data_IF_811254401673
#
_entry.id   IF_811254401673
#
_cell.length_a   1.000
_cell.length_b   1.000
_cell.length_c   1.000
_cell.angle_alpha   90.00
_cell.angle_beta   90.00
_cell.angle_gamma   90.00
#
_symmetry.space_group_name_H-M   'P 1'
#
loop_
_entity.id
_entity.type
_entity.pdbx_description
1 polymer ?
#
# COMPACT_ATOMS: atom_id res chain seq x y z
N UNK A 1 -9.25 3.47 -11.54
CA UNK A 1 -9.23 4.67 -10.43
C UNK A 1 -8.06 5.56 -11.11
N UNK A 2 -8.51 7.00 -10.77
CA UNK A 2 -6.95 7.72 -10.95
C UNK A 2 -6.60 7.62 -9.39
N UNK A 3 -5.12 7.23 -9.40
CA UNK A 3 -4.84 7.34 -8.37
C UNK A 3 -4.30 9.10 -8.11
N UNK A 4 -4.74 9.51 -6.99
CA UNK A 4 -4.47 10.98 -6.43
C UNK A 4 -2.44 10.71 -5.63
N UNK A 5 -2.12 12.00 -5.72
CA UNK A 5 -0.83 11.72 -4.78
C UNK A 5 -1.67 11.33 -3.14
N UNK A 6 -2.26 11.87 -3.17
CA UNK A 6 -3.19 12.20 -1.20
C UNK A 6 -3.06 10.57 -1.42
N UNK A 7 -3.60 9.90 -2.07
CA UNK A 7 -3.56 8.18 -1.98
C UNK A 7 -2.70 7.71 -1.89
N UNK A 8 -1.61 8.13 -2.48
CA UNK A 8 -0.18 7.88 -2.23
C UNK A 8 0.52 8.03 -1.09
N UNK A 9 0.28 9.54 -0.61
CA UNK A 9 0.80 9.95 0.74
C UNK A 9 0.10 8.82 1.98
N UNK A 10 -1.03 8.36 2.00
CA UNK A 10 -1.55 7.49 3.09
C UNK A 10 -0.99 6.10 3.12
N UNK A 11 -0.87 5.57 1.70
CA UNK A 11 -0.11 4.53 1.97
C UNK A 11 1.40 3.92 2.08
N UNK A 12 1.79 5.44 2.00
CA UNK A 12 3.66 5.48 2.46
C UNK A 12 3.09 5.84 3.76
N UNK A 13 2.41 6.79 4.46
CA UNK A 13 1.91 6.88 5.60
C UNK A 13 2.10 5.36 6.85
N UNK A 14 0.88 4.93 5.92
CA UNK A 14 0.63 2.91 6.37
C UNK A 14 2.29 2.51 6.05
N UNK A 15 2.41 2.31 5.36
CA UNK A 15 4.14 1.44 5.10
C UNK A 15 5.56 1.75 6.02
N UNK A 16 5.12 3.29 6.52
CA UNK A 16 6.66 3.76 7.34
C UNK A 16 5.99 3.87 8.63
N UNK A 17 5.13 3.70 9.07
CA UNK A 17 4.54 2.99 10.43
C UNK A 17 4.51 2.22 10.62
N UNK A 18 4.93 0.75 9.49
CA UNK A 18 4.85 -0.51 9.95
C UNK A 18 6.50 -0.96 10.00
N UNK A 19 6.83 -1.77 11.05
CA UNK A 19 7.91 -2.25 11.21
C UNK A 19 7.79 -3.50 10.59
N UNK A 20 7.27 -4.15 9.92
CA UNK A 20 7.99 -5.08 8.63
C UNK A 20 6.81 -5.35 7.60
N UNK A 21 7.29 -5.94 6.28
CA UNK A 21 6.26 -5.76 5.03
C UNK A 21 5.00 -6.30 5.58
N UNK A 22 3.97 -5.38 4.91
CA UNK A 22 2.16 -5.65 4.63
C UNK A 22 2.06 -6.37 3.60
N UNK A 23 1.12 -7.14 4.00
CA UNK A 23 0.26 -7.26 2.96
C UNK A 23 -0.61 -6.10 2.65
N UNK A 24 -1.29 -6.09 0.81
CA UNK A 24 -2.66 -5.16 0.44
C UNK A 24 -3.51 -5.35 1.42
N UNK A 25 -4.07 -6.62 2.03
CA UNK A 25 -5.07 -6.43 3.34
C UNK A 25 -4.82 -5.84 4.24
N UNK A 26 -4.03 -6.05 5.29
CA UNK A 26 -3.26 -5.51 6.23
C UNK A 26 -3.26 -3.92 5.89
N UNK A 27 -2.84 -3.56 5.05
CA UNK A 27 -2.48 -2.03 4.51
C UNK A 27 -4.01 -1.73 4.55
N UNK A 28 -5.18 -2.15 3.48
CA UNK A 28 -6.52 -2.12 3.41
C UNK A 28 -7.26 -1.34 5.21
N UNK A 29 -6.74 -2.80 6.02
CA UNK A 29 -7.26 -2.78 7.29
C UNK A 29 -6.61 -1.81 8.31
N UNK A 30 -5.17 -1.40 7.84
CA UNK A 30 -4.69 -0.01 8.64
C UNK A 30 -5.57 1.29 8.33
N UNK A 31 -5.70 1.35 7.34
CA UNK A 31 -6.44 2.77 6.10
C UNK A 31 -7.30 2.94 6.89
N UNK A 32 -8.54 2.00 6.38
CA UNK A 32 -9.60 1.45 7.40
C UNK A 32 -10.19 2.25 8.76
N UNK A 33 -8.54 1.43 9.68
CA UNK A 33 -9.17 2.10 11.08
C UNK A 33 -8.09 3.50 11.46
N UNK A 34 -7.42 3.94 10.36
CA UNK A 34 -6.60 5.47 10.82
C UNK A 34 -7.95 6.28 10.09
N UNK A 35 -8.64 6.31 9.20
CA UNK A 35 -9.40 7.09 8.34
C UNK A 35 -10.29 6.85 7.43
N UNK A 36 -11.32 7.41 6.71
CA UNK A 36 -11.80 7.18 5.34
C UNK A 36 -10.70 7.06 4.07
N UNK A 37 -11.45 6.24 3.65
CA UNK A 37 -9.89 5.36 2.59
C UNK A 37 -11.11 5.42 1.25
N UNK A 38 -10.26 6.24 0.42
CA UNK A 38 -11.17 5.68 -0.99
C UNK A 38 -10.83 4.22 -1.76
N UNK A 39 -9.72 3.44 -0.93
CA UNK A 39 -9.54 2.16 -1.10
C UNK A 39 -10.47 1.39 -0.70
N UNK A 40 -11.24 0.49 -1.65
CA UNK A 40 -12.49 -0.62 -1.65
C UNK A 40 -11.99 -2.18 -1.37
N UNK A 41 -11.25 -2.09 -1.93
CA UNK A 41 -10.17 -3.63 -2.22
C UNK A 41 -8.78 -3.79 -2.36
N UNK A 42 -8.18 -4.94 -1.15
CA UNK A 42 -6.72 -5.02 -1.47
C UNK A 42 -5.91 -5.13 -2.67
N UNK A 43 -6.69 -5.19 -4.19
CA UNK A 43 -6.86 -5.37 -5.51
C UNK A 43 -6.42 -4.10 -5.95
N UNK A 44 -6.94 -2.88 -5.72
CA UNK A 44 -6.86 -1.21 -5.52
C UNK A 44 -5.30 -0.95 -5.22
N UNK A 45 -5.27 -1.52 -4.24
CA UNK A 45 -3.64 -1.23 -2.95
C UNK A 45 -2.91 -1.55 -3.59
N UNK A 46 -2.74 -3.21 -4.64
CA UNK A 46 -1.93 -3.86 -4.86
C UNK A 46 -1.31 -3.44 -6.37
N UNK A 47 -2.58 -2.95 -7.25
CA UNK A 47 -2.30 -1.97 -8.73
C UNK A 47 -1.25 -0.66 -7.98
N UNK A 48 -1.70 0.04 -7.09
CA UNK A 48 -1.42 1.17 -6.89
C UNK A 48 0.47 0.89 -6.89
N UNK A 49 0.44 0.14 -5.80
CA UNK A 49 1.80 -0.23 -4.93
C UNK A 49 2.88 -0.86 -6.51
N UNK A 50 2.59 -1.65 -7.20
CA UNK A 50 3.14 -2.46 -8.19
C UNK A 50 3.64 -1.30 -9.06
N UNK A 51 2.67 -0.11 -9.71
CA UNK A 51 2.95 0.93 -10.02
C UNK A 51 4.11 1.60 -9.83
N UNK A 52 3.93 1.94 -7.97
CA UNK A 52 5.15 3.04 -7.00
C UNK A 52 6.91 2.02 -7.64
N UNK A 53 6.80 0.32 -7.07
CA UNK A 53 7.29 -0.68 -7.09
C UNK A 53 8.51 -0.24 -8.36
N UNK A 54 7.49 0.04 -9.36
CA UNK A 54 8.56 0.36 -11.25
C UNK A 54 9.42 1.08 -11.18
N UNK A 55 9.09 2.09 -10.08
CA UNK A 55 9.92 3.46 -9.73
C UNK A 55 10.77 3.38 -8.58
N UNK A 56 10.91 2.34 -8.27
CA UNK A 56 12.18 1.84 -6.77
C UNK A 56 11.85 2.52 -5.46
N UNK A 57 10.59 3.21 -5.60
CA UNK A 57 10.24 3.64 -3.91
C UNK A 57 9.68 2.63 -3.12
N UNK A 58 9.29 1.36 -3.61
CA UNK A 58 8.44 0.75 -2.88
C UNK A 58 9.03 -1.00 -3.25
N UNK A 59 9.70 -1.60 -2.10
CA UNK A 59 10.09 -3.17 -1.87
C UNK A 59 8.73 -4.21 -2.34
N UNK A 60 8.71 -5.05 -3.36
CA UNK A 60 7.65 -5.84 -3.03
C UNK A 60 8.18 -7.31 -2.91
N UNK A 61 7.86 -7.86 -1.95
CA UNK A 61 8.28 -9.16 -1.69
C UNK A 61 7.49 -9.81 -2.16
N UNK A 62 7.63 -10.68 -3.37
CA UNK A 62 6.96 -11.79 -4.11
C UNK A 62 6.16 -13.25 -3.39
N UNK A 63 6.30 -13.24 -2.18
CA UNK A 63 5.50 -14.38 -1.33
C UNK A 63 4.60 -14.46 -1.38
N UNK A 64 3.47 -15.42 -1.38
CA UNK A 64 2.33 -15.67 -0.65
C UNK A 64 1.33 -15.51 0.12
N UNK A 65 0.60 -14.37 0.43
CA UNK A 65 0.32 -13.26 0.04
C UNK A 65 1.68 -12.30 -0.38
N UNK A 66 1.58 -11.54 -1.57
CA UNK A 66 2.60 -10.72 -2.05
C UNK A 66 2.40 -9.26 -0.97
N UNK A 67 3.51 -9.01 -0.89
CA UNK A 67 4.03 -7.62 0.51
C UNK A 67 4.66 -6.88 -0.33
N UNK A 68 4.86 -5.81 0.50
CA UNK A 68 5.15 -4.37 0.30
C UNK A 68 5.89 -3.61 1.73
N UNK A 69 6.68 -2.53 1.25
CA UNK A 69 7.63 -2.29 2.01
C UNK A 69 8.24 -0.80 1.63
N UNK A 70 8.45 -0.32 2.61
CA UNK A 70 8.71 1.71 1.89
C UNK A 70 10.42 1.64 2.02
N UNK A 71 11.07 1.69 0.96
CA UNK A 71 12.42 1.82 1.31
C UNK A 71 12.90 3.20 1.97
#
# INVERSE_FOLDING_TARGET
>A
MRTTHSDLDRLQGVLAAAEEPLTAREILAALEAESETAFESPHQIATVLGRWADRGDITVYRRQPYEYYLD
#
